data_IF_974282750338
#
_entry.id   IF_974282750338
#
_cell.length_a   1.000
_cell.length_b   1.000
_cell.length_c   1.000
_cell.angle_alpha   90.00
_cell.angle_beta   90.00
_cell.angle_gamma   90.00
#
_symmetry.space_group_name_H-M   'P 1'
#
loop_
_entity.id
_entity.type
_entity.pdbx_description
1 polymer ?
#
# COMPACT_ATOMS: atom_id res chain seq x y z
N UNK A 1 -23.10 -0.08 6.00
CA UNK A 1 -22.35 0.73 4.98
C UNK A 1 -21.11 0.62 5.63
N UNK A 2 -20.26 -0.06 4.49
CA UNK A 2 -18.64 0.07 4.48
C UNK A 2 -18.40 1.36 4.14
N UNK A 3 -16.94 1.34 4.35
CA UNK A 3 -16.33 2.26 3.68
C UNK A 3 -15.75 2.21 2.18
N UNK A 4 -15.70 1.01 1.68
CA UNK A 4 -15.85 0.46 0.48
C UNK A 4 -17.07 0.57 -0.40
N UNK A 5 -18.09 0.93 0.25
CA UNK A 5 -19.44 1.47 -0.46
C UNK A 5 -19.67 2.58 -0.54
N UNK A 6 -19.12 3.06 -0.23
CA UNK A 6 -18.92 4.91 0.42
C UNK A 6 -17.71 5.08 -0.95
N UNK A 7 -17.38 4.10 -1.38
CA UNK A 7 -16.31 4.76 -2.38
C UNK A 7 -14.26 4.61 -1.59
N UNK A 8 -14.62 4.80 -0.72
CA UNK A 8 -13.13 5.26 -0.14
C UNK A 8 -12.06 3.74 -0.45
N UNK A 9 -11.11 4.13 -1.11
CA UNK A 9 -9.87 3.69 -1.03
C UNK A 9 -8.94 3.04 0.05
N UNK A 10 -8.44 1.87 0.27
CA UNK A 10 -7.46 1.84 1.37
C UNK A 10 -6.13 1.94 0.51
N UNK A 11 -5.16 2.80 1.01
CA UNK A 11 -4.01 3.15 0.13
C UNK A 11 -2.92 3.58 1.10
N UNK A 12 -1.80 3.26 0.74
CA UNK A 12 -0.56 2.92 1.84
C UNK A 12 0.22 4.30 1.12
N UNK A 13 1.24 4.46 2.08
CA UNK A 13 1.85 5.58 1.62
C UNK A 13 3.17 5.29 0.70
N UNK A 14 4.16 6.15 -0.43
CA UNK A 14 5.09 5.60 -0.86
C UNK A 14 6.21 5.01 0.04
N UNK A 15 6.18 5.68 0.76
CA UNK A 15 7.39 5.34 2.57
C UNK A 15 6.73 3.99 2.81
N UNK A 16 6.05 3.35 2.13
CA UNK A 16 5.01 1.88 3.59
C UNK A 16 5.13 2.13 5.14
N UNK A 17 5.14 3.46 5.05
CA UNK A 17 4.89 3.25 7.12
C UNK A 17 3.84 3.78 7.38
N UNK A 18 2.52 4.03 6.60
CA UNK A 18 1.08 4.60 7.14
C UNK A 18 0.22 3.70 6.08
N UNK A 19 -1.14 3.74 6.04
CA UNK A 19 -1.56 2.80 5.47
C UNK A 19 -3.50 3.93 6.25
N UNK A 20 -4.28 4.03 5.32
CA UNK A 20 -5.73 4.72 5.56
C UNK A 20 -6.26 4.34 4.54
N UNK A 21 -7.74 4.34 5.18
CA UNK A 21 -9.10 4.38 3.99
C UNK A 21 -9.21 5.85 3.62
N UNK A 22 -8.80 6.42 2.25
CA UNK A 22 -8.45 7.82 1.93
C UNK A 22 -9.90 8.21 0.80
N UNK A 23 -10.73 9.09 0.92
CA UNK A 23 -12.10 9.30 0.18
C UNK A 23 -11.39 9.67 -1.37
N UNK A 24 -11.77 9.35 -2.32
CA UNK A 24 -11.86 9.64 -3.50
C UNK A 24 -11.13 10.92 -3.95
N UNK A 25 -12.09 12.18 -3.63
CA UNK A 25 -11.63 13.50 -3.51
C UNK A 25 -10.65 13.91 -3.25
N UNK A 26 -10.21 13.39 -2.11
CA UNK A 26 -9.04 13.36 -0.90
C UNK A 26 -7.46 13.08 -1.74
N UNK A 27 -7.85 11.43 -2.26
CA UNK A 27 -6.65 11.07 -3.03
C UNK A 27 -6.30 11.76 -4.10
N UNK A 28 -7.18 12.60 -4.72
CA UNK A 28 -6.39 13.30 -5.88
C UNK A 28 -5.96 14.36 -6.04
N UNK A 29 -6.13 15.17 -4.66
CA UNK A 29 -5.82 16.51 -4.49
C UNK A 29 -4.87 16.42 -3.41
N UNK A 30 -4.16 15.08 -2.34
CA UNK A 30 -3.23 15.69 -1.75
C UNK A 30 -2.64 13.98 -1.16
N UNK A 31 -2.92 12.71 -1.72
CA UNK A 31 -2.58 11.48 -1.61
C UNK A 31 -2.08 10.84 -3.09
N UNK A 32 -1.95 11.78 -4.21
CA UNK A 32 -1.97 11.46 -5.37
C UNK A 32 -0.77 9.81 -5.66
N UNK A 33 0.07 10.33 -5.12
CA UNK A 33 1.63 9.50 -5.27
C UNK A 33 1.11 7.91 -4.00
N UNK A 34 -0.36 7.59 -3.39
CA UNK A 34 -0.36 6.72 -2.78
C UNK A 34 -0.88 5.85 -3.45
N UNK A 35 -0.39 4.37 -3.27
CA UNK A 35 -0.83 2.98 -4.13
C UNK A 35 -1.93 2.93 -3.35
N UNK A 36 -2.90 2.64 -4.41
CA UNK A 36 -4.52 1.63 -3.88
C UNK A 36 -4.16 0.38 -3.65
N UNK A 37 -4.44 -0.68 -2.88
CA UNK A 37 -4.31 -1.66 -2.47
C UNK A 37 -5.63 -2.24 -2.06
N UNK A 38 -6.54 -1.51 -2.22
CA UNK A 38 -8.05 -2.18 -1.62
C UNK A 38 -8.18 -3.16 -1.90
N UNK A 39 -8.34 -3.35 -3.25
CA UNK A 39 -8.41 -4.88 -3.77
C UNK A 39 -7.23 -5.84 -4.22
N UNK A 40 -6.05 -5.79 -3.71
CA UNK A 40 -5.13 -6.67 -3.72
C UNK A 40 -4.95 -7.60 -2.96
N UNK A 41 -4.76 -8.99 -3.43
CA UNK A 41 -4.76 -10.02 -2.66
C UNK A 41 -3.69 -9.99 -1.58
N UNK A 42 -3.59 -10.68 -0.65
CA UNK A 42 -2.63 -10.20 0.44
C UNK A 42 -1.33 -10.91 0.21
N UNK A 43 -1.13 -12.06 -0.79
CA UNK A 43 0.28 -12.02 -0.99
C UNK A 43 0.84 -10.86 -1.79
N UNK A 44 0.15 -10.12 -2.63
CA UNK A 44 0.61 -8.86 -3.53
C UNK A 44 1.10 -8.26 -2.26
N UNK A 45 0.23 -7.71 -1.46
CA UNK A 45 0.12 -6.52 -0.19
C UNK A 45 1.81 -6.67 0.58
N UNK A 46 1.89 -7.83 1.07
CA UNK A 46 2.95 -8.74 1.68
C UNK A 46 4.17 -8.68 0.67
N UNK A 47 4.28 -8.63 -0.24
CA UNK A 47 5.24 -9.11 -1.17
C UNK A 47 5.57 -7.23 -1.41
N UNK A 48 4.77 -6.20 -2.04
CA UNK A 48 4.66 -4.48 -1.88
C UNK A 48 5.49 -4.51 -0.33
N UNK A 49 4.95 -4.13 1.34
CA UNK A 49 5.40 -3.98 2.66
C UNK A 49 6.36 -4.59 2.82
N UNK A 50 7.00 -5.84 2.28
CA UNK A 50 8.46 -6.60 2.99
C UNK A 50 9.64 -5.95 1.37
N UNK A 51 10.45 -5.02 2.04
CA UNK A 51 11.55 -4.88 2.00
C UNK A 51 12.37 -6.12 0.78
N UNK A 52 12.59 -6.74 0.34
CA UNK A 52 13.45 -7.48 -0.39
C UNK A 52 14.57 -7.65 0.21
N UNK A 53 14.69 -9.03 1.16
CA UNK A 53 16.24 -9.04 2.04
C UNK A 53 17.21 -9.00 1.15
N UNK A 54 17.84 -7.37 0.56
CA UNK A 54 19.09 -8.27 0.51
C UNK A 54 19.97 -9.42 0.87
N UNK A 55 19.69 -10.04 1.26
CA UNK A 55 20.66 -11.44 1.72
C UNK A 55 20.44 -12.22 0.98
N UNK A 56 21.40 -11.81 -0.40
CA UNK A 56 22.06 -12.90 -1.35
C UNK A 56 23.20 -13.09 -1.26
N UNK A 57 24.12 -11.76 -0.63
CA UNK A 57 25.38 -11.77 -0.81
C UNK A 57 26.15 -11.68 1.00
N UNK A 58 25.36 -12.30 1.67
CA UNK A 58 26.01 -12.28 3.08
C UNK A 58 26.12 -14.21 3.36
N UNK A 59 26.17 -14.34 2.69
CA UNK A 59 26.36 -16.25 2.79
C UNK A 59 27.46 -16.29 1.24
N UNK A 60 28.10 -15.21 0.86
CA UNK A 60 28.99 -15.77 -0.68
C UNK A 60 30.20 -15.87 0.39
N UNK A 61 31.09 -16.96 0.55
CA UNK A 61 32.22 -17.06 0.42
C UNK A 61 32.79 -17.16 2.47
#
# INVERSE_FOLDING_TARGET
MSLKDQGFAFCISPDKQQWRWIHPAERQRFYGDWTDVTEWPDDKLVAFLTPTPEQQDLFAA
#
